data_IF_435410662819
#
_entry.id   IF_435410662819
#
_cell.length_a   1.000
_cell.length_b   1.000
_cell.length_c   1.000
_cell.angle_alpha   90.00
_cell.angle_beta   90.00
_cell.angle_gamma   90.00
#
_symmetry.space_group_name_H-M   'P 1'
#
loop_
_entity.id
_entity.type
_entity.pdbx_description
1 polymer ?
#
# COMPACT_ATOMS: atom_id res chain seq x y z
N UNK A 1 -11.44 -2.84 24.65
CA UNK A 1 -11.07 -2.75 23.26
C UNK A 1 -11.03 -3.73 22.44
N UNK A 2 -11.84 -4.65 21.61
CA UNK A 2 -11.22 -5.65 21.43
C UNK A 2 -9.84 -5.63 20.12
N UNK A 3 -8.64 -6.14 19.98
CA UNK A 3 -7.59 -6.14 19.62
C UNK A 3 -8.30 -6.28 17.52
N UNK A 4 -7.94 -5.18 16.86
CA UNK A 4 -7.82 -5.78 15.43
C UNK A 4 -7.23 -6.65 14.98
N UNK A 5 -7.96 -7.69 14.05
CA UNK A 5 -6.65 -8.80 13.86
C UNK A 5 -5.72 -8.03 12.76
N UNK A 6 -4.82 -8.46 12.23
CA UNK A 6 -3.54 -8.44 11.56
C UNK A 6 -3.98 -8.13 10.23
N UNK A 7 -4.79 -9.40 10.05
CA UNK A 7 -5.12 -9.23 8.81
C UNK A 7 -6.08 -7.95 7.93
N UNK A 8 -6.87 -7.47 9.02
CA UNK A 8 -8.04 -6.84 8.96
C UNK A 8 -7.17 -4.71 8.75
N UNK A 9 -5.94 -5.47 9.62
CA UNK A 9 -5.32 -3.87 9.76
C UNK A 9 -3.85 -3.51 8.66
N UNK A 10 -3.49 -4.76 7.94
CA UNK A 10 -3.03 -5.01 6.32
C UNK A 10 -3.84 -4.73 5.58
N UNK A 11 -5.01 -5.12 5.11
CA UNK A 11 -5.92 -4.82 4.43
C UNK A 11 -6.51 -3.48 4.58
N UNK A 12 -6.36 -3.02 5.27
CA UNK A 12 -6.67 -1.65 5.71
C UNK A 12 -5.95 -0.58 5.47
N UNK A 13 -4.89 -1.00 5.64
CA UNK A 13 -3.57 -0.28 4.87
C UNK A 13 -3.49 -0.27 3.32
N UNK A 14 -3.18 -1.68 3.00
CA UNK A 14 -3.27 -1.74 1.63
C UNK A 14 -4.25 -0.37 0.70
N UNK A 15 -5.32 -0.93 1.30
CA UNK A 15 -6.59 0.00 0.36
C UNK A 15 -6.50 1.32 0.86
N UNK A 16 -5.68 1.68 1.84
CA UNK A 16 -5.16 2.98 2.23
C UNK A 16 -4.59 3.57 0.98
N UNK A 17 -3.17 2.84 0.66
CA UNK A 17 -2.57 3.17 -0.17
C UNK A 17 -2.61 3.27 -1.59
N UNK A 18 -3.10 1.81 -1.89
CA UNK A 18 -4.33 2.25 -3.22
C UNK A 18 -5.23 3.66 -3.47
N UNK A 19 -6.03 4.30 -2.47
CA UNK A 19 -6.54 4.91 -2.78
C UNK A 19 -5.84 6.67 -2.67
N UNK A 20 -4.45 6.58 -2.07
CA UNK A 20 -3.48 7.56 -2.32
C UNK A 20 -3.21 7.63 -3.76
N UNK A 21 -2.44 6.54 -4.02
CA UNK A 21 -2.05 6.38 -5.66
C UNK A 21 -3.02 6.41 -6.62
N UNK A 22 -4.09 6.31 -6.12
CA UNK A 22 -5.32 6.66 -7.31
C UNK A 22 -5.43 8.28 -7.04
N UNK A 23 -5.79 8.92 -5.66
CA UNK A 23 -5.65 10.63 -6.28
C UNK A 23 -4.09 11.06 -6.62
N UNK A 24 -2.80 10.60 -6.48
CA UNK A 24 -2.10 11.34 -6.73
C UNK A 24 -1.73 11.31 -8.28
N UNK A 25 -2.16 10.00 -8.63
CA UNK A 25 -2.30 10.10 -10.10
C UNK A 25 -3.66 10.64 -11.00
N UNK A 26 -4.67 11.07 -10.66
CA UNK A 26 -5.98 11.55 -11.22
C UNK A 26 -6.60 10.58 -11.79
N UNK A 27 -6.26 8.96 -11.43
CA UNK A 27 -6.79 7.78 -12.17
C UNK A 27 -6.63 6.54 -11.28
N UNK A 28 -7.88 5.73 -11.98
CA UNK A 28 -8.10 4.51 -10.80
C UNK A 28 -7.45 3.54 -11.35
N UNK A 29 -6.18 3.52 -12.24
CA UNK A 29 -4.91 2.77 -12.50
C UNK A 29 -3.97 2.82 -11.43
N UNK A 30 -3.94 1.71 -10.66
CA UNK A 30 -2.41 1.53 -9.98
C UNK A 30 -1.34 2.05 -10.61
N UNK A 31 -1.11 1.30 -11.81
CA UNK A 31 0.36 1.46 -12.37
C UNK A 31 0.31 3.00 -12.76
N UNK A 32 -0.59 4.02 -13.17
CA UNK A 32 -0.41 5.62 -13.42
C UNK A 32 0.12 6.48 -11.75
N UNK A 33 -0.61 5.50 -10.86
CA UNK A 33 -0.11 5.78 -9.42
C UNK A 33 1.24 5.42 -8.53
N UNK A 34 1.58 4.89 -9.15
CA UNK A 34 2.91 4.25 -9.18
C UNK A 34 4.01 5.18 -10.07
N UNK A 35 3.68 5.20 -11.30
CA UNK A 35 4.31 6.48 -12.23
C UNK A 35 4.51 7.87 -11.55
N UNK A 36 3.49 7.82 -11.31
CA UNK A 36 2.79 9.45 -10.25
C UNK A 36 3.91 9.33 -9.23
N UNK A 37 3.76 8.41 -8.53
CA UNK A 37 4.82 8.69 -7.08
C UNK A 37 6.51 8.65 -7.21
N UNK A 38 6.47 7.57 -8.35
CA UNK A 38 7.96 7.78 -8.69
C UNK A 38 8.50 9.21 -9.57
N UNK A 39 7.58 9.85 -10.05
CA UNK A 39 7.58 11.52 -10.92
C UNK A 39 7.26 12.69 -9.75
N UNK A 40 6.95 12.22 -8.43
CA UNK A 40 7.23 13.25 -7.45
C UNK A 40 7.65 13.02 -6.32
N UNK A 41 8.66 11.83 -6.75
CA UNK A 41 9.11 11.34 -5.70
C UNK A 41 9.08 10.58 -4.25
N UNK A 42 7.83 10.86 -4.44
CA UNK A 42 7.28 10.10 -3.28
C UNK A 42 8.18 8.74 -2.74
N UNK A 43 8.15 7.59 -3.51
CA UNK A 43 8.51 6.44 -4.06
C UNK A 43 9.55 6.42 -4.45
N UNK A 44 10.78 5.47 -4.07
CA UNK A 44 11.64 5.03 -4.81
C UNK A 44 11.46 3.61 -5.42
N UNK A 45 12.59 2.83 -5.79
CA UNK A 45 12.50 1.41 -6.27
C UNK A 45 11.95 0.62 -4.78
N UNK A 46 12.65 0.76 -4.00
CA UNK A 46 12.34 -0.38 -2.76
C UNK A 46 10.91 0.03 -2.05
N UNK A 47 10.34 1.44 -1.92
CA UNK A 47 8.96 1.38 -1.81
C UNK A 47 7.31 0.98 -3.11
N UNK A 48 8.13 1.09 -4.06
CA UNK A 48 7.29 0.51 -4.92
C UNK A 48 7.38 -1.01 -4.80
N UNK A 49 8.66 -1.51 -4.95
CA UNK A 49 8.63 -2.90 -4.96
C UNK A 49 7.79 -3.61 -3.80
N UNK A 50 8.11 -3.18 -2.48
CA UNK A 50 7.06 -3.70 -1.35
C UNK A 50 6.14 -3.31 -1.68
N UNK A 51 5.39 -2.43 -1.82
CA UNK A 51 3.78 -1.77 -2.32
C UNK A 51 3.23 -3.24 -2.84
N UNK A 52 4.02 -3.35 -3.98
CA UNK A 52 3.50 -4.31 -4.71
C UNK A 52 3.59 -5.86 -4.33
N UNK A 53 4.49 -5.84 -3.70
CA UNK A 53 4.63 -7.23 -2.58
C UNK A 53 3.47 -7.32 -1.73
N UNK A 54 2.91 -5.85 -1.35
CA UNK A 54 2.01 -6.29 -0.31
C UNK A 54 0.30 -6.54 -1.17
N UNK A 55 0.45 -6.07 -2.20
CA UNK A 55 -0.65 -6.03 -3.33
C UNK A 55 -1.12 -7.57 -3.82
N UNK A 56 0.37 -8.27 -4.54
CA UNK A 56 0.13 -9.34 -4.58
C UNK A 56 -0.16 -10.57 -2.99
N UNK A 57 0.75 -10.30 -1.95
CA UNK A 57 -0.10 -10.84 -0.77
C UNK A 57 -2.27 -10.42 -0.14
N UNK A 58 -2.04 -9.38 -0.14
CA UNK A 58 -4.06 -8.98 -0.37
C UNK A 58 -4.85 -9.78 -1.59
N UNK A 59 -4.21 -10.01 -2.60
CA UNK A 59 -4.80 -10.84 -3.71
C UNK A 59 -5.16 -11.81 -3.02
N UNK A 60 -3.69 -12.59 -2.69
CA UNK A 60 -3.75 -14.24 -2.48
C UNK A 60 -4.84 -14.06 -1.19
N UNK A 61 -5.06 -13.10 -0.18
CA UNK A 61 -5.68 -13.52 0.82
C UNK A 61 -7.09 -13.04 0.48
N UNK A 62 -7.70 -12.18 0.04
CA UNK A 62 -8.72 -12.10 -0.93
C UNK A 62 -9.10 -13.15 -1.80
N UNK A 63 -8.27 -14.35 -2.28
CA UNK A 63 -8.30 -15.46 -3.33
C UNK A 63 -9.01 -16.63 -2.08
N UNK A 64 -8.19 -16.22 -0.72
CA UNK A 64 -8.34 -17.67 -0.07
C UNK A 64 -6.84 -18.22 -0.11
N UNK A 65 -6.21 -17.98 -0.64
CA UNK A 65 -4.53 -18.63 -1.09
C UNK A 65 -3.86 -18.85 0.28
N UNK A 66 -2.95 -19.54 -0.18
CA UNK A 66 -1.96 -20.04 0.97
C UNK A 66 -0.64 -18.60 0.98
N UNK A 67 -0.70 -17.53 1.85
CA UNK A 67 -0.25 -16.71 1.58
C UNK A 67 1.57 -17.06 1.46
N UNK A 68 2.33 -16.14 0.42
CA UNK A 68 3.97 -16.35 0.31
C UNK A 68 4.59 -16.06 1.25
N UNK A 69 4.17 -15.29 2.31
CA UNK A 69 4.91 -14.97 3.80
C UNK A 69 3.89 -14.87 4.48
N UNK A 70 3.74 -14.77 6.11
CA UNK A 70 3.02 -14.31 7.06
C UNK A 70 2.86 -12.93 7.12
N UNK A 71 1.60 -12.44 7.65
CA UNK A 71 1.31 -11.15 7.84
C UNK A 71 1.59 -10.76 9.21
N UNK A 72 2.59 -10.13 9.51
CA UNK A 72 3.47 -9.48 10.42
C UNK A 72 2.72 -7.68 10.76
N UNK A 73 3.16 -7.28 12.32
CA UNK A 73 2.55 -5.69 12.20
C UNK A 73 3.60 -5.19 11.87
N UNK A 74 4.92 -5.32 11.28
CA UNK A 74 5.98 -4.83 10.94
C UNK A 74 5.56 -4.42 8.85
N UNK A 75 4.87 -5.32 8.51
CA UNK A 75 4.35 -4.94 7.15
C UNK A 75 3.16 -4.16 7.33
N UNK A 76 2.28 -4.22 8.58
CA UNK A 76 1.23 -2.97 8.70
C UNK A 76 1.81 -1.50 8.89
N UNK A 77 3.15 -1.56 9.73
CA UNK A 77 3.32 -0.22 10.31
C UNK A 77 3.96 0.30 8.42
N UNK A 78 5.05 -0.54 8.22
CA UNK A 78 6.03 -0.50 6.83
C UNK A 78 4.61 0.42 5.63
N UNK A 79 3.66 -0.50 5.80
CA UNK A 79 2.50 0.39 4.65
C UNK A 79 1.98 1.49 4.94
N UNK A 80 1.91 1.49 6.47
CA UNK A 80 1.65 2.88 6.88
C UNK A 80 2.30 3.86 6.96
N UNK A 81 3.27 3.80 6.69
CA UNK A 81 5.07 4.50 6.24
C UNK A 81 4.31 5.34 4.61
N UNK A 82 4.57 3.97 4.09
CA UNK A 82 4.25 3.99 2.54
C UNK A 82 3.11 5.20 2.15
N UNK A 83 2.02 4.86 2.94
CA UNK A 83 0.76 6.33 3.29
C UNK A 83 1.48 7.36 3.39
N UNK A 84 1.93 7.59 4.28
CA UNK A 84 2.57 9.02 4.60
C UNK A 84 3.41 9.53 4.10
N UNK A 85 4.12 8.83 2.86
CA UNK A 85 4.97 9.33 1.90
C UNK A 85 3.95 9.74 0.93
N UNK A 86 3.00 8.93 0.81
CA UNK A 86 2.28 9.72 -0.90
C UNK A 86 1.74 10.44 -0.50
N UNK A 87 1.06 10.40 1.27
CA UNK A 87 -0.07 11.85 1.49
C UNK A 87 0.83 13.12 2.05
N UNK A 88 2.10 12.88 1.72
CA UNK A 88 3.24 14.43 2.10
C UNK A 88 3.61 14.68 1.01
N UNK A 89 2.51 14.81 -0.31
CA UNK A 89 2.23 16.10 -0.78
C UNK A 89 1.63 17.23 -0.36
N UNK A 90 1.87 18.09 -0.32
CA UNK A 90 1.22 19.15 -0.30
C UNK A 90 0.49 19.67 -1.34
N UNK A 91 -0.23 20.06 -1.66
CA UNK A 91 -0.50 20.65 -3.32
C UNK A 91 -0.71 22.44 -2.75
N UNK A 92 0.68 22.25 -3.48
CA UNK A 92 0.91 23.56 -3.26
C UNK A 92 -0.21 24.62 -4.67
#
# INVERSE_FOLDING_TARGET
MAEVPVDKRFRGSVRLVTLLLWRIAKSTNVEDGFRAARELKMFDAENEAFTRRCFALDAQLEAGEELAEPLTMELVDELQACAIRLNSADPA
#
